data_IF_926210873827
#
_entry.id   IF_926210873827
#
_cell.length_a   1.000
_cell.length_b   1.000
_cell.length_c   1.000
_cell.angle_alpha   90.00
_cell.angle_beta   90.00
_cell.angle_gamma   90.00
#
_symmetry.space_group_name_H-M   'P 1'
#
loop_
_entity.id
_entity.type
_entity.pdbx_description
1 polymer ?
#
# COMPACT_ATOMS: atom_id res chain seq x y z
N UNK A 1 -22.34 19.20 -49.18
CA UNK A 1 -24.00 18.37 -48.59
C UNK A 1 -24.26 17.31 -49.01
N UNK A 2 -23.45 16.33 -48.04
CA UNK A 2 -23.74 14.79 -47.88
C UNK A 2 -24.49 14.59 -46.39
N UNK A 3 -25.46 13.37 -46.34
CA UNK A 3 -26.68 13.86 -45.76
C UNK A 3 -26.32 13.09 -44.53
N UNK A 4 -27.29 13.54 -43.31
CA UNK A 4 -27.61 13.15 -42.30
C UNK A 4 -27.91 11.40 -41.84
N UNK A 5 -27.57 10.77 -43.15
CA UNK A 5 -27.99 9.20 -43.21
C UNK A 5 -26.97 7.91 -42.39
N UNK A 6 -26.57 7.83 -41.51
CA UNK A 6 -25.80 7.01 -40.28
C UNK A 6 -25.89 7.26 -38.85
N UNK A 7 -26.78 7.47 -38.70
CA UNK A 7 -27.50 7.52 -37.36
C UNK A 7 -28.41 6.84 -37.02
N UNK A 8 -29.74 6.45 -37.78
CA UNK A 8 -30.96 5.75 -37.61
C UNK A 8 -30.43 4.22 -37.86
N UNK A 9 -29.57 3.55 -38.43
CA UNK A 9 -29.09 1.86 -38.31
C UNK A 9 -28.45 1.86 -37.24
N UNK A 10 -27.27 2.49 -36.72
CA UNK A 10 -27.02 2.53 -35.13
C UNK A 10 -28.07 2.93 -34.05
N UNK A 11 -29.36 3.49 -34.28
CA UNK A 11 -30.31 4.09 -33.23
C UNK A 11 -30.85 2.92 -33.21
N UNK A 12 -31.12 1.97 -34.48
CA UNK A 12 -32.14 0.89 -34.31
C UNK A 12 -31.34 -0.37 -33.50
N UNK A 13 -30.16 -0.49 -34.00
CA UNK A 13 -29.26 -1.67 -33.09
C UNK A 13 -29.49 -1.48 -31.98
N UNK A 14 -29.62 0.07 -30.88
CA UNK A 14 -29.40 0.16 -29.93
C UNK A 14 -30.93 0.03 -29.07
N UNK A 15 -32.21 0.18 -29.81
CA UNK A 15 -33.37 -0.07 -29.32
C UNK A 15 -33.63 -1.37 -29.33
N UNK A 16 -32.87 -2.54 -30.42
CA UNK A 16 -33.07 -3.66 -30.07
C UNK A 16 -32.51 -4.37 -29.00
N UNK A 17 -31.30 -4.23 -28.85
CA UNK A 17 -30.37 -4.89 -28.11
C UNK A 17 -29.66 -4.51 -26.28
N UNK A 18 -30.47 -2.98 -25.83
CA UNK A 18 -30.16 -2.57 -24.71
C UNK A 18 -31.14 -2.69 -23.90
N UNK A 19 -30.66 -2.88 -22.58
CA UNK A 19 -32.19 -3.11 -21.72
C UNK A 19 -31.94 -2.46 -20.27
N UNK A 20 -30.85 -2.68 -20.11
CA UNK A 20 -30.47 -1.29 -18.88
C UNK A 20 -30.05 0.25 -18.61
N UNK A 21 -30.46 0.47 -17.43
CA UNK A 21 -30.22 2.46 -17.21
C UNK A 21 -28.84 2.49 -17.54
N UNK A 22 -27.76 1.88 -17.23
CA UNK A 22 -26.64 2.13 -17.17
C UNK A 22 -25.86 2.03 -18.25
N UNK A 23 -26.49 1.81 -19.44
CA UNK A 23 -26.15 1.37 -20.58
C UNK A 23 -26.17 3.08 -21.02
N UNK A 24 -27.60 3.96 -20.67
CA UNK A 24 -27.93 4.95 -21.48
C UNK A 24 -26.66 6.26 -20.70
N UNK A 25 -26.20 6.13 -19.73
CA UNK A 25 -25.65 7.18 -19.30
C UNK A 25 -23.81 6.98 -19.72
N UNK A 26 -23.60 5.97 -20.82
CA UNK A 26 -22.31 5.26 -21.17
C UNK A 26 -22.58 5.90 -22.66
N UNK A 27 -23.84 5.29 -23.27
CA UNK A 27 -23.97 6.43 -24.69
C UNK A 27 -23.94 7.60 -24.65
N UNK A 28 -24.50 8.38 -23.43
CA UNK A 28 -24.92 9.87 -23.40
C UNK A 28 -23.36 10.33 -23.55
N UNK A 29 -22.34 9.35 -22.81
CA UNK A 29 -20.43 10.42 -22.95
C UNK A 29 -20.34 9.86 -24.65
N UNK A 30 -20.61 8.53 -25.17
CA UNK A 30 -20.30 8.08 -26.60
C UNK A 30 -20.68 9.26 -27.41
N UNK A 31 -22.16 9.36 -27.46
CA UNK A 31 -22.48 10.74 -28.13
C UNK A 31 -22.25 12.00 -27.78
N UNK A 32 -22.10 12.61 -27.32
CA UNK A 32 -21.01 13.56 -26.55
C UNK A 32 -19.93 13.63 -27.03
N UNK A 33 -18.96 12.67 -26.91
CA UNK A 33 -17.96 12.71 -27.37
C UNK A 33 -17.68 12.22 -29.25
N UNK A 34 -18.34 12.10 -29.96
CA UNK A 34 -18.69 11.96 -31.32
C UNK A 34 -19.60 13.46 -31.90
N UNK A 35 -20.70 14.25 -30.77
CA UNK A 35 -20.74 15.18 -31.15
C UNK A 35 -19.59 16.57 -31.07
N UNK A 36 -18.62 16.46 -30.87
CA UNK A 36 -17.58 17.29 -30.26
C UNK A 36 -16.73 17.03 -31.85
N UNK A 37 -16.50 15.98 -32.45
CA UNK A 37 -15.95 15.38 -33.57
C UNK A 37 -16.52 15.71 -35.03
N UNK A 38 -17.53 16.58 -34.97
CA UNK A 38 -18.15 16.88 -36.05
C UNK A 38 -17.69 18.14 -37.28
N UNK A 39 -16.11 18.66 -36.40
CA UNK A 39 -16.03 20.08 -37.30
C UNK A 39 -14.74 19.88 -37.66
N UNK A 40 -14.04 18.58 -37.92
CA UNK A 40 -12.48 18.13 -38.67
C UNK A 40 -12.27 17.00 -39.36
N UNK A 41 -13.21 17.11 -40.47
CA UNK A 41 -13.01 15.89 -41.12
C UNK A 41 -12.24 16.56 -42.52
N UNK A 42 -11.12 16.17 -42.23
CA UNK A 42 -10.50 16.01 -43.66
C UNK A 42 -9.66 14.56 -43.50
N UNK A 43 -9.88 14.08 -44.17
CA UNK A 43 -9.23 12.62 -44.38
C UNK A 43 -7.87 12.98 -45.25
N UNK A 44 -6.75 12.97 -44.27
CA UNK A 44 -5.81 12.75 -45.17
C UNK A 44 -5.11 11.16 -44.85
N UNK A 45 -4.59 11.13 -45.82
CA UNK A 45 -3.70 10.10 -46.65
C UNK A 45 -2.52 9.53 -45.86
N UNK A 46 -2.66 8.78 -44.69
CA UNK A 46 -1.24 8.61 -44.22
C UNK A 46 -1.17 7.69 -43.13
N UNK A 47 -0.12 6.76 -42.04
CA UNK A 47 -0.21 5.64 -41.27
C UNK A 47 -1.23 6.18 -40.40
N UNK A 48 -2.19 4.98 -40.28
CA UNK A 48 -2.33 4.90 -38.89
C UNK A 48 -1.83 5.29 -37.47
N UNK A 49 -2.40 6.40 -36.94
CA UNK A 49 -2.33 7.37 -36.01
C UNK A 49 -2.99 7.28 -34.76
N UNK A 50 -2.67 7.63 -33.48
CA UNK A 50 -3.47 7.82 -32.06
C UNK A 50 -3.50 9.51 -32.09
N UNK A 51 -4.59 9.97 -32.37
CA UNK A 51 -4.46 11.38 -32.30
C UNK A 51 -5.02 11.80 -30.76
N UNK A 52 -5.92 10.56 -30.49
CA UNK A 52 -6.58 11.28 -29.12
C UNK A 52 -6.70 10.38 -28.05
N UNK A 53 -6.67 9.91 -27.01
CA UNK A 53 -7.08 8.65 -25.74
C UNK A 53 -7.81 9.47 -24.94
N UNK A 54 -8.47 8.66 -24.59
CA UNK A 54 -9.73 8.88 -23.33
C UNK A 54 -9.65 7.56 -22.37
N UNK A 55 -9.15 8.03 -21.26
CA UNK A 55 -8.90 6.89 -20.28
C UNK A 55 -10.30 6.82 -19.05
N UNK A 56 -11.05 7.68 -19.67
CA UNK A 56 -12.50 7.28 -19.00
C UNK A 56 -12.11 7.41 -17.09
N UNK A 57 -11.77 8.22 -16.77
CA UNK A 57 -11.06 8.63 -15.68
C UNK A 57 -12.06 8.25 -14.36
N UNK A 58 -13.40 9.29 -14.09
CA UNK A 58 -14.66 8.68 -13.78
C UNK A 58 -15.31 7.29 -13.59
N UNK A 59 -15.52 6.97 -14.80
CA UNK A 59 -16.11 6.04 -15.22
C UNK A 59 -15.50 4.89 -14.89
N UNK A 60 -13.52 4.64 -14.78
CA UNK A 60 -13.39 3.15 -14.39
C UNK A 60 -12.54 3.64 -13.03
N UNK A 61 -13.28 4.91 -12.24
CA UNK A 61 -12.46 4.94 -10.85
C UNK A 61 -13.89 4.05 -10.09
N UNK A 62 -15.13 4.78 -10.64
CA UNK A 62 -16.44 3.93 -10.02
C UNK A 62 -16.31 2.19 -9.83
N UNK A 63 -16.06 2.14 -11.61
CA UNK A 63 -15.60 0.22 -11.30
C UNK A 63 -14.82 -0.38 -10.99
N UNK A 64 -13.56 0.58 -10.32
CA UNK A 64 -12.43 0.49 -9.75
C UNK A 64 -12.97 0.38 -8.64
N UNK A 65 -14.17 0.78 -8.01
CA UNK A 65 -14.07 1.44 -6.39
C UNK A 65 -12.88 2.52 -6.04
N UNK A 66 -12.06 3.58 -6.95
CA UNK A 66 -11.12 3.99 -7.07
C UNK A 66 -11.54 5.54 -6.53
N UNK A 67 -13.07 5.99 -6.57
CA UNK A 67 -13.72 7.30 -6.76
C UNK A 67 -13.48 8.49 -5.55
N UNK A 68 -13.07 7.81 -4.29
CA UNK A 68 -12.62 8.76 -2.90
C UNK A 68 -11.37 9.15 -3.60
N UNK A 69 -10.45 8.84 -4.20
CA UNK A 69 -9.06 9.45 -4.84
C UNK A 69 -9.42 10.79 -5.05
N UNK A 70 -8.99 11.81 -4.62
CA UNK A 70 -9.18 13.14 -4.96
C UNK A 70 -8.04 13.35 -6.38
N UNK A 71 -7.26 12.50 -6.72
CA UNK A 71 -6.78 12.84 -7.84
C UNK A 71 -7.55 12.53 -8.94
N UNK A 72 -8.56 11.64 -9.05
CA UNK A 72 -9.41 11.71 -10.33
C UNK A 72 -10.64 12.32 -10.46
N UNK A 73 -10.48 13.74 -9.40
CA UNK A 73 -11.38 14.60 -9.46
C UNK A 73 -10.74 16.23 -9.76
N UNK A 74 -9.87 16.05 -9.99
CA UNK A 74 -8.72 17.43 -10.03
C UNK A 74 -9.17 17.73 -11.80
N UNK A 75 -9.01 19.60 -11.59
CA UNK A 75 -8.68 19.68 -13.41
C UNK A 75 -8.19 19.08 -14.51
N UNK A 76 -7.30 18.21 -13.99
CA UNK A 76 -6.84 17.05 -14.73
C UNK A 76 -6.38 15.93 -13.95
N UNK A 77 -7.50 14.72 -14.17
CA UNK A 77 -7.75 13.52 -13.42
C UNK A 77 -6.90 12.63 -13.73
N UNK A 78 -6.44 11.69 -13.22
CA UNK A 78 -5.87 10.67 -13.18
C UNK A 78 -6.68 9.51 -12.68
N UNK A 79 -6.15 8.58 -13.68
CA UNK A 79 -6.83 7.71 -13.28
C UNK A 79 -6.27 6.70 -12.01
N UNK A 80 -7.07 5.72 -11.51
CA UNK A 80 -6.46 4.76 -10.44
C UNK A 80 -7.29 3.80 -10.40
N UNK A 81 -6.74 2.76 -10.78
CA UNK A 81 -7.42 1.24 -11.41
C UNK A 81 -6.94 0.40 -10.53
N UNK A 82 -7.60 -0.82 -10.24
CA UNK A 82 -7.00 -2.53 -9.52
C UNK A 82 -6.59 -3.58 -10.36
N UNK A 83 -5.78 -3.67 -10.30
CA UNK A 83 -5.35 -4.92 -10.69
C UNK A 83 -6.70 -6.00 -10.76
N UNK A 84 -7.13 -7.18 -11.62
CA UNK A 84 -7.77 -7.89 -11.90
C UNK A 84 -9.16 -7.48 -12.05
N UNK A 85 -9.43 -6.08 -12.41
CA UNK A 85 -10.37 -5.24 -12.36
C UNK A 85 -10.51 -5.05 -13.84
N UNK A 86 -11.61 -4.54 -14.83
CA UNK A 86 -11.91 -4.21 -15.79
C UNK A 86 -11.90 -2.77 -16.04
N UNK A 87 -11.28 -2.19 -17.19
CA UNK A 87 -11.43 -0.68 -17.15
C UNK A 87 -11.31 -0.21 -18.47
N UNK A 88 -12.08 0.84 -19.33
CA UNK A 88 -12.55 0.96 -20.64
C UNK A 88 -11.08 2.01 -20.70
N UNK A 89 -10.95 1.85 -22.34
CA UNK A 89 -10.30 3.58 -22.75
C UNK A 89 -10.67 3.72 -23.90
N UNK A 90 -10.88 4.60 -24.49
CA UNK A 90 -11.32 5.05 -26.24
C UNK A 90 -10.19 5.58 -26.41
N UNK A 91 -9.69 5.45 -27.67
CA UNK A 91 -8.77 5.75 -28.86
C UNK A 91 -9.66 6.16 -29.82
N UNK A 92 -8.79 7.14 -30.32
CA UNK A 92 -9.62 8.02 -31.76
C UNK A 92 -8.02 7.89 -32.38
N UNK A 93 -8.11 7.62 -33.87
CA UNK A 93 -7.04 7.25 -34.53
C UNK A 93 -7.80 8.87 -35.72
N UNK A 94 -6.47 8.93 -36.55
CA UNK A 94 -6.66 9.97 -37.81
C UNK A 94 -7.29 9.57 -38.97
N UNK A 95 -7.63 8.46 -39.34
CA UNK A 95 -8.56 7.41 -39.98
C UNK A 95 -9.90 7.04 -39.58
N UNK A 96 -11.09 6.05 -40.13
CA UNK A 96 -11.63 5.29 -39.67
C UNK A 96 -11.06 3.98 -39.76
N UNK A 97 -10.70 2.99 -38.59
CA UNK A 97 -10.42 1.75 -38.19
C UNK A 97 -11.86 0.94 -37.68
N UNK A 98 -11.70 -0.17 -38.47
CA UNK A 98 -12.86 -1.05 -38.19
C UNK A 98 -11.73 -2.42 -37.57
N UNK A 99 -12.21 -1.89 -36.15
CA UNK A 99 -11.88 -2.81 -34.76
C UNK A 99 -12.76 -4.26 -34.84
N UNK A 100 -13.62 -4.43 -35.61
CA UNK A 100 -14.28 -6.23 -36.03
C UNK A 100 -13.29 -6.93 -36.17
N UNK A 101 -12.44 -6.21 -36.71
CA UNK A 101 -11.52 -7.40 -37.55
C UNK A 101 -10.08 -7.81 -36.86
N UNK A 102 -10.21 -7.67 -35.59
CA UNK A 102 -8.97 -7.10 -35.11
C UNK A 102 -9.18 -7.71 -33.39
N UNK A 103 -9.31 -9.15 -33.35
CA UNK A 103 -9.26 -9.63 -32.00
C UNK A 103 -8.31 -8.72 -30.86
N UNK A 104 -8.57 -7.71 -29.91
CA UNK A 104 -7.48 -7.27 -29.06
C UNK A 104 -8.71 -7.63 -27.74
N UNK A 105 -7.34 -8.15 -26.96
CA UNK A 105 -8.08 -9.20 -25.95
C UNK A 105 -6.74 -8.92 -25.06
N UNK A 106 -7.02 -7.98 -24.10
CA UNK A 106 -6.16 -7.47 -22.62
C UNK A 106 -6.63 -8.02 -21.84
N UNK A 107 -6.18 -9.64 -21.34
CA UNK A 107 -6.51 -10.14 -20.36
C UNK A 107 -5.60 -10.13 -18.98
N UNK A 108 -5.99 -9.49 -18.30
CA UNK A 108 -5.11 -9.09 -16.52
C UNK A 108 -5.68 -10.25 -16.05
N UNK A 109 -5.39 -11.59 -15.83
CA UNK A 109 -6.11 -12.39 -14.61
C UNK A 109 -5.04 -12.70 -13.92
N UNK A 110 -4.86 -11.91 -12.63
CA UNK A 110 -3.82 -11.67 -11.64
C UNK A 110 -4.72 -12.50 -10.54
N UNK A 111 -4.94 -13.87 -9.74
CA UNK A 111 -5.07 -13.62 -8.31
C UNK A 111 -4.54 -12.32 -7.33
N UNK A 112 -5.53 -11.81 -6.49
CA UNK A 112 -5.65 -10.84 -5.92
C UNK A 112 -4.72 -11.14 -4.33
N UNK A 113 -3.18 -11.60 -4.39
CA UNK A 113 -2.95 -11.98 -2.81
C UNK A 113 -2.86 -10.90 -1.54
N UNK A 114 -3.67 -9.98 -2.17
CA UNK A 114 -4.71 -8.92 -0.52
C UNK A 114 -6.04 -8.83 -0.51
N UNK A 115 -6.73 -10.20 -1.25
CA UNK A 115 -8.01 -10.20 -1.41
C UNK A 115 -8.36 -10.84 0.10
N UNK A 116 -9.59 -9.18 0.60
CA UNK A 116 -9.99 -10.02 1.74
C UNK A 116 -11.78 -10.25 1.16
N UNK A 117 -12.08 -11.48 1.51
CA UNK A 117 -13.65 -11.70 0.91
C UNK A 117 -14.81 -11.10 2.10
N UNK A 118 -14.65 -10.71 3.17
CA UNK A 118 -15.69 -9.98 4.20
C UNK A 118 -16.15 -8.72 3.44
N UNK A 119 -16.93 -8.47 2.52
CA UNK A 119 -16.88 -7.16 2.49
C UNK A 119 -16.77 -6.15 3.33
N UNK A 120 -17.60 -6.33 4.81
CA UNK A 120 -17.68 -5.11 5.59
C UNK A 120 -16.01 -4.96 6.34
N UNK A 121 -15.43 -5.87 6.48
CA UNK A 121 -13.83 -5.95 6.53
C UNK A 121 -13.50 -4.98 5.36
N UNK A 122 -13.54 -5.43 4.47
CA UNK A 122 -13.18 -4.82 3.21
C UNK A 122 -13.40 -3.41 3.48
N UNK A 123 -13.94 -2.56 3.73
CA UNK A 123 -14.73 -1.30 3.50
C UNK A 123 -14.09 -0.55 4.52
N UNK A 124 -13.75 -1.27 6.15
CA UNK A 124 -13.19 -1.08 7.00
C UNK A 124 -11.74 -1.01 6.56
N UNK A 125 -11.28 -1.83 6.58
CA UNK A 125 -9.52 -2.00 6.69
C UNK A 125 -8.98 -0.91 5.22
N UNK A 126 -9.18 -0.51 3.95
CA UNK A 126 -9.43 -0.52 3.28
C UNK A 126 -9.79 1.20 2.91
N UNK A 127 -11.91 0.95 3.10
CA UNK A 127 -11.96 2.12 2.31
C UNK A 127 -12.75 3.60 3.46
N UNK A 128 -12.06 3.37 5.44
CA UNK A 128 -12.26 3.51 6.32
C UNK A 128 -10.83 4.87 6.25
N UNK A 129 -11.31 5.76 6.22
CA UNK A 129 -10.03 6.96 6.34
C UNK A 129 -9.86 7.46 8.05
N UNK A 130 -10.60 6.88 8.83
CA UNK A 130 -10.17 6.95 10.47
C UNK A 130 -9.95 5.87 11.08
N UNK A 131 -9.26 5.71 11.90
CA UNK A 131 -8.53 5.04 12.63
C UNK A 131 -9.16 4.95 14.14
N UNK A 132 -8.36 4.38 15.29
CA UNK A 132 -8.02 4.50 16.68
C UNK A 132 -6.25 3.74 16.75
N UNK A 133 -5.75 4.01 17.92
CA UNK A 133 -4.84 3.57 18.82
C UNK A 133 -5.07 3.49 20.49
N UNK A 134 -4.79 2.87 20.62
CA UNK A 134 -4.47 2.70 22.14
C UNK A 134 -3.20 2.90 22.87
N UNK A 135 -3.83 3.84 24.05
CA UNK A 135 -2.17 3.86 24.56
C UNK A 135 -2.55 3.66 26.39
N UNK A 136 -1.40 3.97 26.86
CA UNK A 136 -1.75 3.91 28.56
C UNK A 136 -0.82 2.41 29.21
N UNK A 137 -1.65 1.86 30.00
CA UNK A 137 -1.42 0.51 30.30
C UNK A 137 -2.34 -0.47 30.21
N UNK A 138 -1.96 -1.56 30.48
CA UNK A 138 -3.15 -2.70 30.41
C UNK A 138 -4.07 -2.31 31.36
N UNK A 139 -3.85 -1.41 32.68
CA UNK A 139 -4.79 -1.56 33.64
C UNK A 139 -5.53 -0.18 33.31
N UNK A 140 -5.12 0.84 32.54
CA UNK A 140 -5.53 2.13 32.27
C UNK A 140 -5.11 2.71 30.82
N UNK A 141 -5.89 2.31 30.24
CA UNK A 141 -5.65 2.52 28.94
C UNK A 141 -6.45 3.81 28.20
N UNK A 142 -6.28 4.44 27.51
CA UNK A 142 -6.97 5.50 26.83
C UNK A 142 -7.03 5.00 25.26
N UNK A 143 -7.99 5.40 24.22
CA UNK A 143 -7.91 5.75 22.91
C UNK A 143 -7.60 6.76 22.60
N UNK A 144 -7.11 7.37 21.20
CA UNK A 144 -7.21 8.11 20.25
C UNK A 144 -7.03 7.79 18.63
N UNK A 145 -7.76 8.57 18.49
CA UNK A 145 -8.30 8.62 17.13
C UNK A 145 -6.87 8.77 15.84
N UNK A 146 -6.99 8.84 14.91
CA UNK A 146 -6.19 9.00 13.66
C UNK A 146 -7.11 9.47 12.29
N UNK A 147 -6.39 10.41 11.59
CA UNK A 147 -6.94 10.51 10.19
C UNK A 147 -6.04 9.66 9.39
N UNK A 148 -5.98 9.29 8.57
CA UNK A 148 -5.10 8.06 7.50
C UNK A 148 -4.99 9.26 6.94
N UNK A 149 -6.21 9.58 5.83
CA UNK A 149 -6.17 10.37 4.72
C UNK A 149 -5.39 9.83 3.30
N UNK A 150 -6.05 8.64 3.16
CA UNK A 150 -5.38 7.96 2.14
C UNK A 150 -5.75 8.36 1.04
N UNK A 151 -6.93 9.13 0.54
CA UNK A 151 -7.40 9.28 -0.76
C UNK A 151 -6.79 10.77 -1.06
N UNK A 152 -6.07 11.14 -0.01
CA UNK A 152 -5.74 12.66 -0.63
C UNK A 152 -4.53 12.84 -1.91
N UNK A 153 -4.51 14.32 -2.25
CA UNK A 153 -3.60 14.03 -3.40
C UNK A 153 -1.96 13.90 -2.83
N UNK A 154 -1.74 14.29 -1.75
CA UNK A 154 -0.27 14.29 -1.34
C UNK A 154 0.35 12.83 -1.21
N UNK A 155 -0.98 12.00 -0.79
CA UNK A 155 -0.42 10.43 -0.24
C UNK A 155 0.35 9.48 -1.49
N UNK A 156 -0.68 9.76 -2.42
CA UNK A 156 -0.16 8.30 -3.87
C UNK A 156 1.49 9.29 -3.67
N UNK A 157 1.28 10.54 -4.40
CA UNK A 157 2.89 11.52 -4.50
C UNK A 157 3.90 11.06 -3.10
N UNK A 158 3.32 11.11 -2.44
CA UNK A 158 4.73 10.95 -1.00
C UNK A 158 5.08 9.21 -0.79
N UNK A 159 4.24 8.29 -0.90
CA UNK A 159 4.56 6.72 -1.29
C UNK A 159 5.41 6.74 -2.94
N UNK A 160 4.89 7.33 -3.82
CA UNK A 160 6.03 6.96 -5.36
C UNK A 160 7.48 7.34 -4.75
N UNK A 161 7.20 8.33 -3.93
CA UNK A 161 8.32 9.48 -3.49
C UNK A 161 9.39 8.35 -2.26
N UNK A 162 8.53 7.69 -1.25
CA UNK A 162 8.84 6.49 -0.51
C UNK A 162 9.52 5.68 -1.45
N UNK A 163 8.97 4.78 -2.38
CA UNK A 163 9.29 3.45 -2.77
C UNK A 163 10.26 3.50 -3.71
N UNK A 164 10.79 5.43 -4.10
CA UNK A 164 12.11 5.50 -5.03
C UNK A 164 13.39 5.43 -3.57
N UNK A 165 12.83 6.15 -2.82
CA UNK A 165 13.61 6.57 -1.25
C UNK A 165 14.44 5.18 -1.21
N UNK A 166 13.91 3.93 -1.05
CA UNK A 166 14.27 2.96 -0.50
C UNK A 166 14.91 1.82 -2.17
N UNK A 167 14.71 2.21 -3.26
CA UNK A 167 15.24 1.61 -4.28
C UNK A 167 13.86 0.30 -4.79
N UNK A 168 12.91 0.45 -4.37
CA UNK A 168 12.01 -0.52 -4.29
C UNK A 168 11.60 -0.49 -6.04
N UNK A 169 12.04 -1.63 -6.71
CA UNK A 169 12.16 -1.90 -8.05
C UNK A 169 10.44 -2.69 -8.55
N UNK A 170 10.11 -2.83 -10.01
CA UNK A 170 8.96 -3.16 -10.04
C UNK A 170 8.38 -4.28 -9.49
N UNK A 171 9.46 -5.33 -9.49
CA UNK A 171 9.09 -6.72 -9.23
C UNK A 171 8.34 -6.69 -7.19
N UNK A 172 9.32 -6.16 -6.28
CA UNK A 172 9.05 -6.01 -5.02
C UNK A 172 7.55 -5.32 -5.13
N UNK A 173 7.21 -3.86 -5.98
CA UNK A 173 6.22 -3.32 -5.68
C UNK A 173 4.57 -4.39 -6.08
N UNK A 174 5.44 -5.46 -7.21
CA UNK A 174 4.46 -6.46 -7.86
C UNK A 174 4.12 -7.45 -6.42
N UNK A 175 4.74 -7.39 -5.60
CA UNK A 175 4.05 -8.98 -4.61
C UNK A 175 3.95 -7.94 -2.96
N UNK A 176 3.05 -8.31 -2.31
CA UNK A 176 2.43 -7.74 -1.30
C UNK A 176 3.23 -7.93 0.51
N UNK A 177 4.11 -8.86 -0.15
CA UNK A 177 5.32 -9.30 1.17
C UNK A 177 6.29 -8.02 0.87
N UNK A 178 6.67 -8.28 -0.61
CA UNK A 178 8.06 -7.47 -0.68
C UNK A 178 7.90 -5.98 -0.88
N UNK A 179 6.35 -5.25 -0.83
CA UNK A 179 5.75 -3.95 -1.28
C UNK A 179 5.75 -3.49 0.76
N UNK A 180 5.06 -4.58 1.58
CA UNK A 180 5.06 -3.99 2.77
C UNK A 180 6.14 -3.69 3.41
N UNK A 181 7.25 -4.83 3.36
CA UNK A 181 8.61 -4.91 4.13
C UNK A 181 9.18 -3.48 3.71
N UNK A 182 9.25 -3.13 2.31
CA UNK A 182 9.77 -1.48 1.64
C UNK A 182 9.18 -0.54 1.85
N UNK A 183 7.91 -0.89 2.03
CA UNK A 183 7.00 0.43 2.85
C UNK A 183 7.26 0.84 4.64
N UNK A 184 7.62 -0.66 5.48
CA UNK A 184 8.36 -0.54 6.48
C UNK A 184 9.04 0.02 6.71
N UNK A 185 10.63 -0.26 5.95
CA UNK A 185 11.60 0.46 5.41
C UNK A 185 11.57 2.23 5.96
N UNK A 186 10.59 2.58 4.51
CA UNK A 186 10.47 3.69 3.90
C UNK A 186 9.99 4.80 5.05
N UNK A 187 8.89 3.92 5.97
CA UNK A 187 8.49 5.15 6.48
C UNK A 187 9.21 5.51 8.14
N UNK A 188 10.73 4.78 8.22
CA UNK A 188 11.33 5.45 9.37
C UNK A 188 12.65 6.09 8.21
N UNK A 189 13.61 6.71 8.98
CA UNK A 189 14.64 7.70 8.31
C UNK A 189 15.72 6.66 8.75
N UNK A 190 16.05 5.91 9.35
CA UNK A 190 17.34 5.12 9.40
C UNK A 190 18.16 4.62 8.91
N UNK A 191 17.97 4.33 7.76
CA UNK A 191 18.85 3.59 6.82
C UNK A 191 18.76 4.84 5.44
N UNK A 192 17.62 5.06 5.18
CA UNK A 192 17.58 5.98 3.63
C UNK A 192 16.67 7.33 4.33
N UNK A 193 15.97 8.05 3.06
CA UNK A 193 15.35 9.02 3.53
C UNK A 193 13.90 8.90 3.67
N UNK A 194 13.79 8.51 4.46
CA UNK A 194 12.26 8.05 4.72
C UNK A 194 11.55 9.02 5.75
N UNK A 195 10.05 8.87 5.68
CA UNK A 195 9.17 9.29 6.14
C UNK A 195 9.30 10.47 7.53
N UNK A 196 10.16 9.73 8.63
CA UNK A 196 9.62 10.23 9.76
C UNK A 196 11.34 9.98 10.73
N UNK A 197 11.26 10.74 11.21
CA UNK A 197 12.66 10.24 12.28
C UNK A 197 11.82 10.46 14.22
N UNK A 198 12.23 9.12 14.58
CA UNK A 198 11.86 8.75 15.90
C UNK A 198 12.28 10.05 17.20
N UNK A 199 11.68 10.06 17.91
CA UNK A 199 11.95 10.57 18.83
C UNK A 199 10.99 10.56 20.28
N UNK A 200 12.13 9.78 21.76
CA UNK A 200 11.35 8.83 22.76
C UNK A 200 12.17 10.32 23.74
N UNK A 201 12.70 10.71 23.41
CA UNK A 201 12.89 11.86 25.08
C UNK A 201 12.17 13.04 24.47
N UNK A 202 11.82 13.63 26.37
CA UNK A 202 10.48 14.98 26.04
C UNK A 202 11.17 15.93 25.59
N UNK A 203 12.31 16.64 24.98
CA UNK A 203 12.67 17.46 24.38
C UNK A 203 12.48 17.32 22.85
N UNK A 204 11.69 17.99 22.15
CA UNK A 204 11.19 18.10 20.95
C UNK A 204 11.83 19.30 20.21
N UNK A 205 12.11 20.26 20.83
CA UNK A 205 12.50 22.10 20.29
C UNK A 205 12.84 22.11 18.77
N UNK A 206 13.36 20.76 18.27
CA UNK A 206 13.51 20.93 17.02
C UNK A 206 12.32 19.83 15.56
N UNK A 207 11.15 19.98 16.19
CA UNK A 207 10.30 19.04 15.57
C UNK A 207 8.98 19.68 16.07
N UNK A 208 8.31 18.61 15.69
CA UNK A 208 6.35 18.35 16.49
C UNK A 208 6.50 17.40 17.66
N UNK A 209 6.20 17.71 18.48
CA UNK A 209 6.14 16.25 19.66
C UNK A 209 5.00 15.72 19.28
N UNK A 210 5.19 14.36 19.46
CA UNK A 210 4.69 12.84 18.69
C UNK A 210 3.28 12.45 19.11
N UNK A 211 2.95 13.03 20.39
CA UNK A 211 1.76 12.82 20.81
C UNK A 211 0.71 14.77 20.28
N UNK A 212 1.14 15.23 19.79
CA UNK A 212 0.52 16.22 19.29
C UNK A 212 -0.58 15.64 17.74
N UNK A 213 0.34 14.75 17.06
CA UNK A 213 -0.05 14.30 15.93
C UNK A 213 -1.36 13.51 15.57
N UNK A 214 -2.64 14.25 15.09
CA UNK A 214 -3.65 13.25 15.00
C UNK A 214 -4.35 12.56 13.60
N UNK A 215 -3.42 12.88 12.95
CA UNK A 215 -3.60 12.51 11.17
C UNK A 215 -2.10 12.26 10.18
N UNK A 216 -1.79 11.56 9.76
CA UNK A 216 -0.86 11.56 8.79
C UNK A 216 -0.56 12.31 7.68
N UNK A 217 -1.94 13.15 7.17
CA UNK A 217 -1.73 14.34 6.04
C UNK A 217 -1.17 15.55 6.35
N UNK A 218 -0.59 15.90 7.54
CA UNK A 218 0.30 16.95 7.69
C UNK A 218 1.69 16.45 7.85
N UNK A 219 1.83 14.84 7.90
CA UNK A 219 3.34 14.66 7.75
C UNK A 219 3.40 14.39 6.52
N UNK A 220 2.50 13.95 5.86
CA UNK A 220 2.93 13.55 4.23
C UNK A 220 3.16 15.12 3.50
N UNK A 221 2.42 16.19 3.83
CA UNK A 221 2.97 17.71 3.19
C UNK A 221 4.08 18.09 4.14
N UNK A 222 4.19 17.66 4.63
CA UNK A 222 5.30 18.44 5.47
C UNK A 222 7.12 17.87 4.88
N UNK A 223 6.63 16.40 4.57
CA UNK A 223 7.77 15.77 3.90
C UNK A 223 7.98 16.53 2.73
N UNK A 224 6.90 16.25 1.68
CA UNK A 224 6.89 16.59 0.07
C UNK A 224 7.19 18.06 0.45
N UNK A 225 6.88 19.23 0.77
CA UNK A 225 7.06 20.65 1.01
C UNK A 225 8.68 20.80 1.38
N UNK A 226 9.11 20.08 2.03
CA UNK A 226 10.60 20.29 2.52
C UNK A 226 11.45 19.23 1.47
N UNK A 227 11.31 19.05 0.46
CA UNK A 227 11.44 17.94 -0.90
C UNK A 227 12.53 17.01 -0.62
N UNK A 228 11.60 15.68 0.34
CA UNK A 228 11.75 14.55 0.63
C UNK A 228 12.52 14.57 1.85
N UNK A 229 12.78 15.22 2.42
CA UNK A 229 13.08 15.09 3.90
C UNK A 229 12.62 14.67 4.93
N UNK A 230 13.01 13.63 5.95
CA UNK A 230 12.21 13.28 7.03
C UNK A 230 11.65 14.33 8.04
N UNK A 231 10.63 14.27 8.72
CA UNK A 231 9.35 15.03 9.44
C UNK A 231 9.75 14.53 11.09
N UNK A 232 10.08 15.16 11.66
CA UNK A 232 10.33 15.61 12.84
C UNK A 232 9.32 15.76 14.17
N UNK A 233 8.76 15.22 15.22
CA UNK A 233 9.12 13.46 15.26
C UNK A 233 8.01 12.43 15.20
N UNK A 234 8.20 11.43 15.13
CA UNK A 234 7.38 10.52 15.60
C UNK A 234 7.47 9.61 16.56
N UNK A 235 6.65 8.61 17.04
CA UNK A 235 6.82 7.50 18.07
C UNK A 235 5.81 6.54 17.64
N UNK A 236 5.98 5.20 18.07
CA UNK A 236 5.34 3.87 17.38
C UNK A 236 4.15 4.09 16.85
N UNK A 237 2.92 4.34 17.75
CA UNK A 237 1.61 4.91 16.82
C UNK A 237 1.52 5.94 15.35
N UNK A 238 2.52 6.66 15.83
CA UNK A 238 2.78 7.82 14.93
C UNK A 238 3.30 6.78 13.06
N UNK A 239 3.86 5.92 13.61
CA UNK A 239 4.72 5.22 12.42
C UNK A 239 3.83 3.87 12.27
N UNK A 240 3.53 2.83 13.23
CA UNK A 240 2.29 2.87 12.73
C UNK A 240 1.11 3.11 11.26
N UNK A 241 0.69 4.22 12.28
CA UNK A 241 -0.47 4.97 11.70
C UNK A 241 -0.16 5.22 10.07
N UNK A 242 1.38 5.98 9.73
CA UNK A 242 1.67 6.39 8.82
C UNK A 242 1.84 4.80 7.87
N UNK A 243 2.26 3.86 8.06
CA UNK A 243 2.41 2.73 7.52
C UNK A 243 0.99 1.82 7.32
N UNK A 244 0.09 2.42 7.93
CA UNK A 244 -1.38 1.95 7.57
C UNK A 244 -2.06 3.06 6.52
N UNK A 245 -1.57 4.14 6.72
CA UNK A 245 -1.87 5.26 5.62
C UNK A 245 -1.29 4.65 4.14
N UNK A 246 0.11 4.36 4.37
CA UNK A 246 0.76 4.01 3.36
C UNK A 246 0.06 2.54 2.50
N UNK A 247 -0.01 1.74 3.20
CA UNK A 247 -0.84 0.42 2.86
C UNK A 247 -2.03 0.25 2.42
N UNK A 248 -3.18 0.88 2.91
CA UNK A 248 -4.64 1.21 3.11
C UNK A 248 -4.67 1.99 1.85
N UNK A 249 -3.59 2.39 1.04
CA UNK A 249 -4.10 2.67 -0.61
C UNK A 249 -4.75 2.30 -1.25
N UNK A 250 -6.39 1.80 -0.97
CA UNK A 250 -7.05 1.25 -1.38
C UNK A 250 -6.69 -0.20 -2.45
N UNK A 251 -7.59 -0.65 -2.11
CA UNK A 251 -7.23 -2.77 -2.45
C UNK A 251 -7.37 -2.69 -3.66
N UNK A 252 -6.15 -2.77 -4.91
CA UNK A 252 -5.49 -4.18 -5.62
C UNK A 252 -4.53 -3.64 -6.32
N UNK A 253 -3.35 -3.12 -5.57
CA UNK A 253 -2.02 -3.29 -6.21
C UNK A 253 -1.20 -4.35 -5.91
N UNK A 254 -0.48 -5.28 -6.40
CA UNK A 254 0.88 -5.58 -6.55
C UNK A 254 1.14 -5.69 -7.95
N UNK A 255 1.56 -4.71 -8.92
CA UNK A 255 2.52 -4.54 -10.03
C UNK A 255 2.59 -3.15 -10.14
N UNK A 256 3.36 -2.54 -10.07
CA UNK A 256 3.87 -1.38 -10.77
C UNK A 256 4.19 -2.36 -11.75
N UNK A 257 3.86 -1.87 -13.09
CA UNK A 257 4.24 -2.02 -14.38
C UNK A 257 5.54 -1.40 -14.97
N UNK A 258 6.34 -1.84 -14.31
CA UNK A 258 7.67 -1.25 -14.41
C UNK A 258 7.89 -1.89 -16.06
N UNK A 259 7.34 -1.32 -16.49
CA UNK A 259 7.53 -1.63 -18.30
C UNK A 259 8.67 -2.21 -18.81
N UNK A 260 8.87 -3.32 -17.89
CA UNK A 260 9.53 -4.68 -18.79
C UNK A 260 8.59 -5.76 -19.57
N UNK A 261 7.93 -5.72 -18.81
CA UNK A 261 6.88 -6.91 -19.51
C UNK A 261 5.47 -6.87 -19.42
N UNK A 262 5.04 -5.21 -20.22
CA UNK A 262 3.44 -5.68 -20.37
C UNK A 262 3.92 -6.01 -21.74
N UNK A 263 3.34 -7.37 -22.08
CA UNK A 263 2.67 -8.43 -23.32
C UNK A 263 1.77 -7.90 -23.86
N UNK A 264 0.94 -6.81 -24.33
CA UNK A 264 -0.29 -6.78 -24.90
C UNK A 264 0.18 -7.94 -26.04
N UNK A 265 -0.90 -9.15 -25.74
CA UNK A 265 -1.26 -10.39 -26.46
C UNK A 265 -2.18 -9.79 -27.69
N UNK A 266 -1.04 -9.18 -28.91
CA UNK A 266 -2.62 -9.17 -30.17
C UNK A 266 -1.63 -10.41 -30.48
N UNK A 267 -3.19 -11.17 -30.30
CA UNK A 267 -3.35 -12.46 -30.94
C UNK A 267 -3.58 -12.54 -32.09
N UNK A 268 -3.12 -12.30 -33.12
CA UNK A 268 -2.36 -12.53 -34.52
C UNK A 268 -1.56 -11.59 -35.50
N UNK A 269 -0.50 -12.88 -36.27
CA UNK A 269 0.06 -12.16 -37.38
C UNK A 269 -0.24 -10.83 -38.11
N UNK A 270 -1.82 -10.44 -38.04
CA UNK A 270 -2.13 -9.69 -38.96
C UNK A 270 -2.27 -7.92 -38.57
N UNK A 271 -2.14 -7.82 -37.05
CA UNK A 271 -1.77 -6.60 -36.47
C UNK A 271 -0.91 -5.95 -36.40
N UNK A 272 0.35 -6.87 -36.44
CA UNK A 272 1.50 -5.75 -36.71
C UNK A 272 1.72 -5.25 -38.53
N UNK A 273 1.05 -5.54 -38.59
CA UNK A 273 0.57 -5.45 -40.52
C UNK A 273 -0.14 -4.03 -40.04
N UNK A 274 -1.25 -4.09 -39.50
CA UNK A 274 -2.40 -2.87 -39.38
C UNK A 274 -2.02 -1.84 -38.70
N UNK A 275 -1.27 -1.72 -37.13
CA UNK A 275 -0.80 -1.04 -36.22
C UNK A 275 0.45 -0.34 -36.63
N UNK A 276 1.15 -1.53 -37.23
CA UNK A 276 2.85 -0.97 -36.81
C UNK A 276 3.36 -1.18 -35.82
N UNK A 277 4.91 -1.51 -35.55
CA UNK A 277 5.42 -0.99 -34.36
C UNK A 277 5.49 0.00 -33.68
N UNK A 278 5.79 1.21 -34.61
CA UNK A 278 5.33 3.10 -34.35
C UNK A 278 3.86 3.15 -33.35
N UNK A 279 2.58 2.70 -33.53
CA UNK A 279 1.57 2.53 -32.88
C UNK A 279 1.40 1.85 -31.87
N UNK A 280 1.90 0.46 -31.79
CA UNK A 280 1.99 -0.01 -30.39
C UNK A 280 2.92 0.42 -29.44
N UNK A 281 3.79 1.60 -30.06
CA UNK A 281 4.83 2.03 -29.10
C UNK A 281 4.17 3.16 -28.53
N UNK A 282 3.69 3.74 -29.51
CA UNK A 282 2.43 4.82 -29.06
C UNK A 282 1.58 4.76 -28.05
N UNK A 283 1.04 3.77 -28.15
CA UNK A 283 -0.37 2.93 -27.05
C UNK A 283 0.45 2.63 -25.84
N UNK A 284 1.79 1.69 -26.03
CA UNK A 284 2.43 1.39 -25.16
C UNK A 284 3.54 2.87 -23.96
N UNK A 285 4.07 3.26 -24.76
CA UNK A 285 4.17 4.86 -24.02
C UNK A 285 2.82 5.52 -23.53
N UNK A 286 1.84 5.84 -24.14
CA UNK A 286 0.94 6.63 -23.64
C UNK A 286 0.09 5.71 -22.20
N UNK A 287 -0.11 4.97 -22.54
CA UNK A 287 -0.76 3.54 -21.55
C UNK A 287 -0.02 3.97 -20.15
N UNK A 288 1.52 3.61 -20.50
CA UNK A 288 2.47 3.72 -19.48
C UNK A 288 2.70 5.12 -18.79
N UNK A 289 2.27 5.99 -19.82
CA UNK A 289 2.71 7.34 -19.11
C UNK A 289 1.35 8.01 -18.09
N UNK A 290 0.18 7.67 -19.20
CA UNK A 290 -1.80 8.29 -18.34
C UNK A 290 -1.61 7.29 -17.53
N UNK A 291 -1.17 5.90 -17.04
CA UNK A 291 -1.61 5.35 -16.03
C UNK A 291 -0.82 5.53 -14.81
N UNK A 292 -1.23 6.15 -13.52
CA UNK A 292 -0.54 5.73 -12.67
C UNK A 292 -1.54 4.83 -11.91
N UNK A 293 -1.19 3.49 -12.16
CA UNK A 293 -1.51 2.59 -11.23
C UNK A 293 -0.74 2.24 -9.95
N UNK A 294 -1.42 3.30 -8.84
CA UNK A 294 -1.39 4.06 -7.30
C UNK A 294 -2.47 3.73 -6.64
N UNK A 295 -2.15 2.29 -6.46
CA UNK A 295 -3.71 2.04 -4.95
C UNK A 295 -2.91 0.59 -4.78
N UNK A 296 -2.40 0.64 -3.80
CA UNK A 296 -1.16 -0.68 -2.58
C UNK A 296 -2.40 -1.34 -2.12
N UNK A 297 -3.18 -0.74 -1.26
CA UNK A 297 -4.48 -1.32 -1.20
C UNK A 297 -4.80 -2.55 -0.05
N UNK A 298 -3.50 -2.66 0.80
CA UNK A 298 -3.32 -3.87 1.36
C UNK A 298 -4.17 -3.43 2.79
N UNK A 299 -5.53 -4.71 2.54
CA UNK A 299 -6.16 -3.95 4.05
C UNK A 299 -5.05 -4.39 5.37
N UNK A 300 -5.06 -2.86 6.31
CA UNK A 300 -4.35 -3.37 7.55
C UNK A 300 -5.00 -2.03 8.64
N UNK A 301 -4.80 -2.27 9.61
CA UNK A 301 -5.31 -1.71 10.89
C UNK A 301 -3.71 -2.04 12.08
N UNK A 302 -3.83 -0.35 12.80
CA UNK A 302 -2.78 -0.58 14.11
C UNK A 302 -3.18 -1.29 14.98
N UNK A 303 -2.29 -2.13 15.67
CA UNK A 303 -2.75 -2.95 17.12
C UNK A 303 -1.48 -2.24 17.92
N UNK A 304 -2.15 -2.34 19.63
CA UNK A 304 -1.74 -1.39 20.84
C UNK A 304 -1.30 -3.08 21.20
N UNK A 305 -0.06 -3.02 21.93
CA UNK A 305 0.07 -4.14 22.51
C UNK A 305 0.68 -4.06 24.15
N UNK A 306 0.23 -4.37 25.14
CA UNK A 306 0.05 -3.91 26.63
C UNK A 306 0.69 -5.27 27.29
N UNK A 307 1.47 -5.20 27.97
CA UNK A 307 2.92 -4.56 27.76
C UNK A 307 3.57 -4.63 26.80
N UNK A 308 4.56 -4.18 26.32
CA UNK A 308 5.13 -4.94 24.78
C UNK A 308 6.74 -5.24 25.10
N UNK A 309 7.30 -6.15 25.44
CA UNK A 309 8.51 -6.58 25.56
C UNK A 309 9.38 -5.68 24.20
N UNK A 310 10.48 -5.29 24.19
CA UNK A 310 11.60 -4.86 23.41
C UNK A 310 12.64 -6.15 23.72
N UNK A 311 12.80 -7.12 23.22
CA UNK A 311 14.20 -7.89 23.01
C UNK A 311 15.59 -7.77 22.00
N UNK A 312 16.36 -7.59 22.83
CA UNK A 312 17.56 -7.97 21.48
C UNK A 312 18.46 -9.10 21.95
N UNK A 313 17.92 -10.36 20.72
CA UNK A 313 18.83 -11.37 21.02
C UNK A 313 17.55 -12.41 20.65
N UNK A 314 18.49 -14.12 20.61
CA UNK A 314 17.72 -15.00 20.17
C UNK A 314 17.05 -15.95 21.30
N UNK A 315 17.14 -15.53 22.94
CA UNK A 315 16.15 -16.42 23.82
C UNK A 315 14.69 -15.87 23.87
N UNK A 316 14.13 -14.99 23.24
CA UNK A 316 12.94 -14.41 23.95
C UNK A 316 13.09 -14.19 24.90
N UNK A 317 13.54 -14.02 26.26
CA UNK A 317 13.80 -13.15 27.31
C UNK A 317 13.99 -11.52 27.49
N UNK A 318 13.01 -10.91 28.78
CA UNK A 318 13.33 -9.79 29.22
C UNK A 318 14.72 -10.07 30.25
N UNK A 319 15.85 -9.45 30.25
CA UNK A 319 16.33 -10.43 31.67
C UNK A 319 16.74 -8.51 32.36
N UNK A 320 16.28 -8.56 33.92
CA UNK A 320 16.63 -7.48 34.54
C UNK A 320 17.48 -7.91 35.84
N UNK A 321 18.43 -7.26 35.85
CA UNK A 321 19.39 -7.10 36.77
C UNK A 321 19.63 -6.28 38.14
N UNK A 322 19.92 -6.78 38.81
CA UNK A 322 19.97 -6.47 40.52
C UNK A 322 21.43 -6.65 41.35
N UNK A 323 21.76 -5.64 42.37
CA UNK A 323 22.53 -5.46 43.10
C UNK A 323 22.75 -6.72 43.95
N UNK A 324 22.86 -7.12 45.03
CA UNK A 324 23.04 -7.48 46.31
C UNK A 324 22.10 -6.90 47.23
N UNK A 325 21.69 -5.98 47.07
CA UNK A 325 20.87 -4.61 48.22
C UNK A 325 19.49 -4.49 47.08
N UNK A 326 19.25 -5.61 45.93
CA UNK A 326 18.15 -5.43 45.33
C UNK A 326 17.70 -4.34 44.99
N UNK A 327 18.92 -3.05 44.09
CA UNK A 327 18.92 -2.23 43.30
C UNK A 327 19.22 -2.58 42.22
N UNK A 328 18.22 -2.36 41.25
CA UNK A 328 18.38 -2.48 39.60
C UNK A 328 19.30 -1.77 39.57
N UNK A 329 20.02 -2.61 38.30
CA UNK A 329 21.43 -2.00 37.76
C UNK A 329 20.78 -1.75 36.13
N UNK A 330 21.55 -0.61 35.80
CA UNK A 330 21.40 0.03 34.59
C UNK A 330 21.44 -0.56 33.38
N UNK A 331 20.75 -0.13 32.31
CA UNK A 331 21.61 -1.97 31.00
C UNK A 331 20.57 -2.81 30.37
N UNK A 332 19.59 -3.10 31.63
CA UNK A 332 18.00 -3.87 31.60
C UNK A 332 17.67 -4.08 30.22
N UNK A 333 16.94 -4.88 30.06
CA UNK A 333 15.86 -4.92 29.00
C UNK A 333 15.20 -4.28 28.92
N UNK A 334 14.32 -3.55 28.09
CA UNK A 334 13.51 -2.36 27.84
C UNK A 334 12.03 -3.24 27.63
N UNK A 335 11.12 -2.69 28.30
CA UNK A 335 9.33 -3.23 28.34
C UNK A 335 8.87 -1.76 28.54
N UNK A 336 8.39 -1.69 27.05
CA UNK A 336 7.16 -0.35 26.85
C UNK A 336 5.82 -0.66 27.44
N UNK A 337 5.51 0.31 28.57
CA UNK A 337 4.02 0.59 29.15
C UNK A 337 2.88 0.00 27.72
N UNK A 338 3.10 0.35 26.89
CA UNK A 338 2.84 0.28 24.97
C UNK A 338 3.48 -0.02 23.95
N UNK A 339 3.34 -0.59 22.97
CA UNK A 339 3.62 -0.39 22.07
C UNK A 339 2.78 -0.52 20.45
N UNK A 340 2.78 0.16 19.02
CA UNK A 340 1.81 0.15 18.66
C UNK A 340 2.52 -0.53 17.33
N UNK A 341 1.87 -1.05 16.60
CA UNK A 341 2.30 -1.68 14.97
C UNK A 341 1.31 -2.07 13.99
N UNK A 342 1.69 -2.18 13.04
CA UNK A 342 0.71 -2.67 11.42
C UNK A 342 0.55 -4.07 11.59
N UNK A 343 -1.33 -4.53 11.41
CA UNK A 343 -1.22 -5.53 10.95
C UNK A 343 -1.82 -5.15 9.32
N UNK A 344 -1.08 -6.23 8.40
CA UNK A 344 -1.55 -6.27 6.79
C UNK A 344 -1.92 -7.66 6.36
N UNK A 345 -3.23 -7.07 5.73
CA UNK A 345 -3.91 -8.91 5.18
C UNK A 345 -3.07 -9.15 3.94
N UNK A 346 -2.42 -10.58 4.39
CA UNK A 346 -2.11 -10.91 2.40
C UNK A 346 -1.95 -12.61 2.38
N UNK A 347 -1.85 -12.98 1.43
CA UNK A 347 -1.52 -14.54 1.14
C UNK A 347 -0.06 -14.03 1.39
N UNK A 348 0.11 -15.37 1.83
CA UNK A 348 1.91 -15.83 2.12
C UNK A 348 2.28 -17.04 1.24
N UNK A 349 2.61 -17.06 -0.08
CA UNK A 349 2.92 -17.82 -1.04
C UNK A 349 4.12 -18.51 -0.89
N UNK A 350 4.86 -17.55 -0.32
CA UNK A 350 6.47 -17.97 0.37
C UNK A 350 6.43 -18.96 1.52
N UNK A 351 5.23 -19.27 1.96
CA UNK A 351 5.39 -19.90 3.11
C UNK A 351 4.13 -21.08 3.15
N UNK A 352 4.16 -22.12 4.71
CA UNK A 352 3.48 -23.10 4.41
C UNK A 352 1.99 -22.84 4.03
N UNK A 353 0.97 -23.72 3.60
CA UNK A 353 -0.18 -23.27 3.60
C UNK A 353 -1.23 -23.06 4.73
N UNK A 354 -1.60 -22.06 5.08
CA UNK A 354 -2.69 -21.66 6.09
C UNK A 354 -1.94 -20.54 6.67
N UNK A 355 -0.44 -19.55 6.54
CA UNK A 355 -0.08 -18.67 7.39
C UNK A 355 -0.38 -16.90 6.48
N UNK A 356 -1.29 -17.40 5.39
CA UNK A 356 -1.60 -15.82 4.73
C UNK A 356 -2.26 -15.25 6.05
N UNK A 357 -3.08 -14.41 5.97
CA UNK A 357 -3.85 -13.25 6.38
C UNK A 357 -3.48 -11.90 7.13
N UNK A 358 -3.49 -11.94 8.33
CA UNK A 358 -2.90 -10.80 9.24
C UNK A 358 -1.50 -11.25 9.29
N UNK A 359 -0.81 -10.17 8.62
CA UNK A 359 0.61 -10.15 9.12
C UNK A 359 0.85 -9.07 10.00
N UNK A 360 1.96 -9.12 10.86
CA UNK A 360 2.80 -8.38 11.86
C UNK A 360 3.51 -7.57 11.13
N UNK A 361 3.99 -5.98 10.94
CA UNK A 361 4.81 -5.55 10.54
C UNK A 361 5.19 -3.76 11.47
N UNK A 362 6.18 -3.68 11.61
CA UNK A 362 6.73 -2.54 12.50
C UNK A 362 7.57 -1.57 12.06
N UNK A 363 7.02 -0.81 11.28
CA UNK A 363 7.82 0.46 11.55
C UNK A 363 8.82 1.15 12.18
N UNK A 364 8.39 1.13 13.30
CA UNK A 364 9.28 1.74 14.28
C UNK A 364 10.37 1.19 14.27
N UNK A 365 11.71 1.66 14.30
CA UNK A 365 13.01 1.38 14.18
C UNK A 365 13.45 1.39 15.55
N UNK A 366 13.35 -0.09 15.93
CA UNK A 366 13.50 -1.24 17.20
C UNK A 366 14.93 -2.01 16.60
N UNK A 367 14.79 -2.82 15.96
CA UNK A 367 15.71 -3.34 15.37
C UNK A 367 15.50 -3.93 14.25
N UNK A 368 17.15 -4.76 13.75
CA UNK A 368 17.75 -4.05 12.42
C UNK A 368 17.48 -5.73 11.58
N UNK A 369 16.88 -5.94 10.66
CA UNK A 369 16.88 -7.30 9.86
C UNK A 369 17.26 -7.08 8.33
N UNK A 370 18.07 -8.11 8.12
CA UNK A 370 18.91 -8.31 6.75
C UNK A 370 19.56 -6.85 6.08
N UNK A 371 19.85 -6.15 7.47
CA UNK A 371 20.52 -4.91 7.27
C UNK A 371 19.95 -3.43 7.35
N UNK A 372 18.69 -3.60 7.49
CA UNK A 372 17.61 -2.44 7.48
C UNK A 372 16.71 -2.19 8.46
N UNK A 373 16.32 -1.04 9.30
CA UNK A 373 15.24 -1.05 10.08
C UNK A 373 13.80 -1.44 9.81
N UNK A 374 14.08 -2.89 9.15
CA UNK A 374 12.64 -3.30 8.91
C UNK A 374 12.05 -4.21 9.90
N UNK A 375 10.58 -4.50 10.50
CA UNK A 375 9.86 -5.90 10.88
C UNK A 375 8.90 -6.45 10.24
N UNK A 376 8.41 -7.77 10.00
CA UNK A 376 7.72 -8.22 9.53
C UNK A 376 8.18 -8.18 7.62
N UNK A 377 6.59 -8.86 7.09
CA UNK A 377 5.57 -9.40 7.60
C UNK A 377 5.76 -10.47 8.43
N UNK A 378 5.29 -10.43 8.96
CA UNK A 378 5.18 -11.62 9.93
C UNK A 378 3.65 -12.33 10.52
N UNK A 379 3.35 -13.45 10.12
CA UNK A 379 2.04 -13.86 10.49
C UNK A 379 2.17 -14.16 11.73
N UNK A 380 0.35 -13.75 12.10
CA UNK A 380 -0.19 -13.27 13.61
C UNK A 380 -0.47 -14.50 13.87
N UNK A 381 -0.70 -15.71 13.10
CA UNK A 381 -1.26 -16.76 13.30
C UNK A 381 0.01 -18.04 13.62
N UNK A 382 1.57 -17.37 13.10
CA UNK A 382 2.51 -18.12 13.81
C UNK A 382 2.63 -17.75 15.27
N UNK A 383 2.91 -16.45 15.21
CA UNK A 383 2.99 -16.16 16.87
C UNK A 383 1.85 -16.64 17.88
N UNK A 384 1.06 -16.94 17.24
CA UNK A 384 -0.37 -17.52 17.98
C UNK A 384 -0.16 -19.09 18.68
N UNK A 385 0.30 -19.98 17.10
CA UNK A 385 1.28 -21.39 17.54
C UNK A 385 2.95 -21.38 17.99
N UNK A 386 3.12 -20.32 18.98
CA UNK A 386 4.86 -20.35 19.04
C UNK A 386 5.93 -20.82 17.90
N UNK A 387 5.86 -20.35 16.90
CA UNK A 387 6.55 -20.69 15.62
C UNK A 387 7.07 -19.35 15.42
N UNK A 388 8.63 -19.17 15.81
CA UNK A 388 9.21 -18.17 15.48
C UNK A 388 10.39 -18.51 14.33
N UNK A 389 10.49 -19.89 13.25
CA UNK A 389 11.48 -19.94 12.21
C UNK A 389 10.78 -19.63 11.07
N UNK A 390 9.55 -19.03 10.73
CA UNK A 390 8.77 -18.45 9.82
C UNK A 390 9.58 -17.13 9.44
N UNK A 391 9.60 -16.91 7.91
CA UNK A 391 9.67 -15.60 7.84
C UNK A 391 8.74 -14.56 8.19
N UNK A 392 8.46 -13.01 7.80
CA UNK A 392 9.96 -12.74 8.35
C UNK A 392 10.17 -12.14 9.81
N UNK A 393 11.47 -12.31 10.77
CA UNK A 393 11.16 -11.43 11.82
C UNK A 393 10.47 -12.34 12.71
N UNK A 394 10.14 -13.64 12.89
CA UNK A 394 9.42 -14.23 14.05
C UNK A 394 9.21 -14.28 15.74
N UNK A 395 10.83 -14.02 15.61
CA UNK A 395 11.62 -14.12 17.14
C UNK A 395 11.04 -12.60 17.77
N UNK A 396 11.71 -11.89 17.06
CA UNK A 396 11.32 -10.35 17.48
C UNK A 396 10.03 -10.37 17.91
N UNK A 397 8.96 -10.25 16.75
CA UNK A 397 7.62 -9.72 16.59
C UNK A 397 7.22 -11.16 17.79
N UNK A 398 7.44 -12.37 18.26
CA UNK A 398 6.89 -13.09 18.88
C UNK A 398 7.36 -12.77 20.40
N UNK A 399 8.45 -11.99 20.81
CA UNK A 399 9.07 -11.76 21.96
C UNK A 399 8.18 -10.85 22.34
N UNK A 400 7.71 -9.69 21.88
CA UNK A 400 7.09 -8.72 21.98
C UNK A 400 5.87 -8.77 22.69
N UNK A 401 5.50 -10.07 22.42
CA UNK A 401 4.00 -10.11 22.94
C UNK A 401 4.15 -11.64 24.24
N UNK A 402 5.02 -12.47 23.79
CA UNK A 402 5.57 -13.88 24.77
C UNK A 402 6.36 -13.55 25.44
N UNK A 403 7.71 -12.19 25.78
CA UNK A 403 8.32 -12.96 26.02
C UNK A 403 8.89 -13.10 27.89
N UNK A 404 9.53 -14.21 27.91
CA UNK A 404 9.94 -14.57 29.47
C UNK A 404 10.80 -13.36 30.48
N UNK A 405 10.20 -13.22 31.42
CA UNK A 405 11.18 -12.36 32.28
C UNK A 405 12.00 -13.54 33.00
N UNK A 406 13.11 -12.68 32.86
CA UNK A 406 13.83 -13.34 34.44
C UNK A 406 14.84 -12.51 34.70
N UNK A 407 14.69 -12.67 36.17
CA UNK A 407 15.42 -11.78 37.40
C UNK A 407 16.81 -11.92 38.10
N UNK A 408 17.37 -11.42 37.93
CA UNK A 408 18.76 -12.48 38.25
C UNK A 408 19.23 -11.10 39.69
N UNK A 409 20.05 -12.09 40.11
CA UNK A 409 20.86 -10.96 41.53
C UNK A 409 22.24 -11.09 41.41
N UNK A 410 22.87 -10.25 41.77
CA UNK A 410 24.59 -10.52 41.63
C UNK A 410 24.60 -11.71 42.73
N UNK A 411 25.36 -12.35 42.52
CA UNK A 411 25.82 -13.31 43.26
C UNK A 411 27.10 -13.89 42.99
N UNK A 412 28.63 -13.54 43.88
CA UNK A 412 30.04 -13.51 43.09
C UNK A 412 30.28 -14.94 43.76
N UNK A 413 29.69 -16.01 44.09
CA UNK A 413 29.27 -17.17 44.42
C UNK A 413 28.97 -18.42 43.49
N UNK A 414 28.25 -17.52 42.07
CA UNK A 414 27.59 -18.43 40.88
C UNK A 414 28.68 -17.87 39.75
N UNK A 415 29.63 -19.15 39.02
CA UNK A 415 30.06 -19.30 38.26
C UNK A 415 30.01 -18.18 37.16
N UNK A 416 28.80 -17.36 36.57
CA UNK A 416 28.53 -16.20 35.74
C UNK A 416 28.38 -14.63 36.83
N UNK A 417 28.56 -14.72 38.13
CA UNK A 417 28.49 -13.63 38.93
C UNK A 417 27.23 -13.36 39.11
N UNK A 418 25.83 -13.90 38.45
CA UNK A 418 24.65 -13.68 38.92
C UNK A 418 23.78 -15.02 38.66
N UNK A 419 22.69 -15.45 39.87
CA UNK A 419 22.00 -16.03 40.24
C UNK A 419 20.46 -15.56 39.60
N UNK A 420 19.77 -16.64 38.90
CA UNK A 420 18.24 -16.32 38.49
C UNK A 420 17.28 -16.33 40.08
N UNK A 421 16.54 -15.64 40.25
CA UNK A 421 15.98 -15.58 41.63
C UNK A 421 14.52 -15.32 41.17
N UNK A 422 14.01 -14.81 39.84
CA UNK A 422 12.48 -15.03 39.85
C UNK A 422 12.55 -15.13 38.24
N UNK A 423 11.64 -16.02 37.43
CA UNK A 423 11.27 -16.32 36.33
C UNK A 423 9.79 -15.93 36.04
N UNK A 424 8.96 -14.91 35.30
CA UNK A 424 7.74 -15.24 34.55
C UNK A 424 7.38 -15.37 33.11
N UNK A 425 6.22 -16.09 32.94
CA UNK A 425 6.05 -15.65 31.53
C UNK A 425 4.68 -15.30 31.25
N UNK A 426 4.59 -14.77 30.26
CA UNK A 426 3.59 -13.83 29.53
C UNK A 426 1.55 -15.17 29.02
N UNK A 427 2.52 -16.15 28.90
CA UNK A 427 1.90 -17.34 28.55
C UNK A 427 0.76 -18.13 29.43
#
# INVERSE_FOLDING_TARGET
>A
MAAAGDIEPFLEFVKTKVHMPEDLETMAAVLEFMRESTTLMGHTAGPLEIVEINMHEKSNAKTNNTESYKTVHGEFPCNVLRRGNVFKVGVRFNQFFDLGRVPLRAIFKIEDPVYMKDDAQRQFYTMKETGAYYYGTEKNFGQREWNYGQFEKVTLATIEFLLKAVDADGAQRSDSVNLVRALCAAINVQDDQGLLTGRWSDDYSGGTNPGVWSSTMPILNKYMENGGNSVKYGQCFVFASALVTASTIDGKLARVVVSHKVRIYVLQYNCMRLFGVKLLRQLYRIVKDSMFLRALGIPSRSVSNFPSAHVEGDDMSLDYYFDEKNKPIEGADMEWNFHVWTEAWMARPDLPTGYGEWQAVDSTPQVVSEGMYQVGPYPVKAIRENRTDLKHDGKYLSASVKAVYKYHKKDPSHPKGWKLVYQKSNM
#
